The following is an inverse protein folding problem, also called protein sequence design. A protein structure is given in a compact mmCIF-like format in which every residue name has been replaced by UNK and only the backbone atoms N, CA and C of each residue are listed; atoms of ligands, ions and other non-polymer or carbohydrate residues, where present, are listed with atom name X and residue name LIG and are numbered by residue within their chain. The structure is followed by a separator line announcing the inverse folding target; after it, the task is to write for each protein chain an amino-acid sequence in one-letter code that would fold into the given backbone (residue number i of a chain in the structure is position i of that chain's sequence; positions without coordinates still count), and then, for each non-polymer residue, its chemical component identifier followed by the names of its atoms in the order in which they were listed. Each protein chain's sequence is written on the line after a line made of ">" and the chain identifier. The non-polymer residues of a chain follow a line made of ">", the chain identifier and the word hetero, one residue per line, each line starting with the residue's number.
data_IF_285727925594
#
_entry.id   IF_285727925594
#
_cell.length_a   1.000
_cell.length_b   1.000
_cell.length_c   1.000
_cell.angle_alpha   90.00
_cell.angle_beta   90.00
_cell.angle_gamma   90.00
#
_symmetry.space_group_name_H-M   'P 1'
#
loop_
_entity.id
_entity.type
_entity.pdbx_description
1 polymer ?
#
# COMPACT_ATOMS: atom_id res chain seq x y z
N UNK A 1 -7.48 -29.52 -10.22
CA UNK A 1 -6.24 -29.49 -9.23
C UNK A 1 -6.90 -28.44 -8.35
N UNK A 2 -7.19 -28.58 -6.94
CA UNK A 2 -7.50 -28.43 -6.01
C UNK A 2 -6.60 -27.33 -5.31
N UNK A 3 -7.63 -25.98 -5.36
CA UNK A 3 -7.30 -25.26 -4.16
C UNK A 3 -6.56 -24.84 -3.10
N UNK A 4 -6.31 -26.08 -2.69
CA UNK A 4 -5.07 -26.47 -1.05
C UNK A 4 -4.17 -26.52 -1.50
N UNK A 5 -3.55 -26.70 -2.97
CA UNK A 5 -2.24 -27.56 -3.23
C UNK A 5 -1.00 -25.88 -2.91
N UNK A 6 -1.81 -24.89 -3.33
CA UNK A 6 -0.25 -23.92 -3.44
C UNK A 6 -0.01 -22.88 -2.09
N UNK A 7 -0.93 -22.91 -1.20
CA UNK A 7 -0.92 -22.72 0.14
C UNK A 7 -0.01 -23.68 1.40
N UNK A 8 1.07 -23.57 2.07
CA UNK A 8 1.71 -24.33 2.90
C UNK A 8 0.33 -24.76 4.62
N UNK A 9 0.31 -25.87 4.59
CA UNK A 9 -0.62 -26.38 5.90
C UNK A 9 0.19 -25.65 6.84
N UNK A 10 0.08 -24.45 7.02
CA UNK A 10 0.40 -23.69 8.68
C UNK A 10 -0.76 -23.50 8.89
N UNK A 11 -0.82 -23.25 10.58
CA UNK A 11 -2.15 -23.06 11.04
C UNK A 11 -2.52 -21.60 10.59
N UNK A 12 -3.75 -21.52 10.72
CA UNK A 12 -4.29 -20.27 9.98
C UNK A 12 -4.00 -19.55 11.42
N UNK A 13 -3.35 -18.36 10.57
CA UNK A 13 -3.17 -17.16 11.75
C UNK A 13 -3.83 -16.10 12.63
N UNK A 14 -3.74 -16.72 13.73
CA UNK A 14 -5.02 -15.83 14.41
C UNK A 14 -4.70 -14.67 14.57
N UNK A 15 -5.23 -13.54 13.58
CA UNK A 15 -5.15 -12.30 13.50
C UNK A 15 -6.79 -11.45 13.22
N UNK A 16 -6.14 -10.21 13.10
CA UNK A 16 -7.79 -9.71 12.73
C UNK A 16 -8.07 -9.58 10.97
N UNK A 17 -7.49 -10.03 10.60
CA UNK A 17 -7.28 -9.97 8.93
C UNK A 17 -7.23 -11.45 8.66
N UNK A 18 -7.47 -12.64 9.59
CA UNK A 18 -7.39 -14.24 9.04
C UNK A 18 -8.09 -14.50 8.06
N UNK A 19 -7.77 -15.01 6.90
CA UNK A 19 -8.84 -15.67 5.71
C UNK A 19 -8.51 -14.20 4.97
N UNK A 20 -8.44 -13.27 5.06
CA UNK A 20 -8.46 -11.88 4.21
C UNK A 20 -7.40 -12.14 2.68
N UNK A 21 -7.86 -11.94 1.68
CA UNK A 21 -6.78 -11.89 0.41
C UNK A 21 -6.89 -10.40 -0.05
N UNK A 22 -5.66 -9.64 0.29
CA UNK A 22 -5.10 -8.66 0.09
C UNK A 22 -4.01 -8.38 -0.86
N UNK A 23 -4.04 -7.53 -1.51
CA UNK A 23 -3.01 -7.31 -2.77
C UNK A 23 -2.47 -6.13 -2.15
N UNK A 24 -1.17 -5.98 -2.43
CA UNK A 24 -0.20 -4.93 -2.16
C UNK A 24 0.21 -4.48 -3.62
N UNK A 25 0.25 -3.24 -4.07
CA UNK A 25 1.27 -2.63 -5.30
C UNK A 25 2.63 -1.91 -4.46
N UNK A 26 3.60 -1.72 -5.61
CA UNK A 26 4.54 -1.62 -5.23
C UNK A 26 5.32 -2.11 -3.52
N UNK A 27 5.04 -4.00 -3.33
CA UNK A 27 5.40 -4.65 -2.61
C UNK A 27 6.55 -4.80 -2.94
N UNK A 28 7.40 -4.58 -3.54
CA UNK A 28 8.71 -4.50 -3.82
C UNK A 28 9.93 -3.67 -3.40
N UNK A 29 9.56 -2.70 -3.19
CA UNK A 29 9.87 -1.26 -1.97
C UNK A 29 9.48 -1.01 -1.14
N UNK A 30 10.38 0.06 -0.32
CA UNK A 30 10.15 0.81 0.93
C UNK A 30 8.89 0.33 1.42
N UNK A 31 8.02 1.34 1.95
CA UNK A 31 6.75 0.89 3.04
C UNK A 31 5.70 -0.45 2.00
N UNK A 32 5.68 -0.65 1.13
CA UNK A 32 5.51 -1.60 0.37
C UNK A 32 5.45 -3.40 1.25
N UNK A 33 6.78 -3.50 1.09
CA UNK A 33 7.26 -4.85 2.06
C UNK A 33 6.90 -4.67 3.02
N UNK A 34 7.16 -4.03 4.16
CA UNK A 34 6.99 -3.20 5.79
C UNK A 34 4.91 -3.78 6.06
N UNK A 35 4.37 -3.21 5.07
CA UNK A 35 2.84 -3.40 4.93
C UNK A 35 2.72 -4.42 5.09
N UNK A 36 3.06 -5.41 3.53
CA UNK A 36 2.71 -6.60 3.48
C UNK A 36 3.37 -7.33 4.71
N UNK A 37 4.64 -7.35 5.20
CA UNK A 37 4.45 -8.09 6.40
C UNK A 37 3.85 -7.69 7.60
N UNK A 38 3.78 -6.94 7.86
CA UNK A 38 2.46 -6.25 8.59
C UNK A 38 0.83 -7.53 8.56
N UNK A 39 0.50 -7.11 7.32
CA UNK A 39 -0.85 -7.65 6.94
C UNK A 39 -0.28 -9.37 6.98
N UNK A 40 0.47 -9.98 6.31
CA UNK A 40 0.40 -11.30 7.13
C UNK A 40 0.31 -11.52 8.24
N UNK A 41 1.14 -10.88 9.23
CA UNK A 41 1.20 -11.08 10.37
C UNK A 41 -0.16 -11.27 11.42
N UNK A 42 -0.80 -9.98 10.33
CA UNK A 42 -2.58 -10.78 11.05
C UNK A 42 -3.10 -11.24 10.64
N UNK A 43 -2.61 -12.50 9.57
CA UNK A 43 -3.75 -13.26 9.18
C UNK A 43 -4.17 -13.60 7.58
N UNK A 44 -3.27 -12.39 7.00
CA UNK A 44 -4.19 -12.10 5.43
C UNK A 44 -3.28 -13.02 4.62
N UNK A 45 -3.85 -13.53 3.86
CA UNK A 45 -2.75 -14.12 2.51
C UNK A 45 -2.71 -13.07 1.60
N UNK A 46 -1.28 -12.36 1.24
CA UNK A 46 -1.18 -10.96 0.98
C UNK A 46 -0.40 -11.80 -0.79
N UNK A 47 -1.08 -10.56 -1.56
CA UNK A 47 -0.45 -10.76 -3.32
C UNK A 47 0.43 -9.56 -3.18
N UNK A 48 1.43 -9.98 -3.76
CA UNK A 48 2.56 -8.92 -3.98
C UNK A 48 2.60 -8.35 -4.99
N UNK A 49 2.19 -7.18 -5.52
CA UNK A 49 2.39 -6.78 -6.63
C UNK A 49 3.42 -5.50 -6.82
N UNK A 50 4.21 -5.77 -7.99
CA UNK A 50 5.59 -4.86 -8.33
C UNK A 50 6.04 -5.17 -9.86
N UNK A 51 7.04 -4.29 -9.91
CA UNK A 51 8.18 -4.44 -11.38
C UNK A 51 9.00 -5.76 -11.12
N UNK A 52 9.53 -5.91 -9.98
CA UNK A 52 10.82 -6.23 -9.41
C UNK A 52 10.51 -7.65 -9.39
N UNK A 53 10.91 -8.72 -9.91
CA UNK A 53 10.71 -10.23 -9.41
C UNK A 53 11.49 -10.77 -8.47
N UNK A 54 12.22 -10.39 -8.49
CA UNK A 54 13.34 -10.94 -7.38
C UNK A 54 13.05 -10.47 -5.99
N UNK A 55 13.08 -9.26 -5.95
CA UNK A 55 12.50 -8.41 -4.58
C UNK A 55 11.03 -8.89 -4.11
N UNK A 56 9.98 -9.29 -5.19
CA UNK A 56 8.76 -9.37 -4.61
C UNK A 56 9.24 -11.28 -3.94
N UNK A 57 10.15 -11.92 -4.90
CA UNK A 57 10.11 -13.22 -4.35
C UNK A 57 11.08 -13.39 -3.01
N UNK A 58 12.02 -12.58 -2.61
CA UNK A 58 12.66 -12.49 -1.24
C UNK A 58 11.42 -12.03 -0.30
N UNK A 59 10.64 -11.07 -0.81
CA UNK A 59 9.62 -10.09 0.16
C UNK A 59 8.38 -11.46 0.52
N UNK A 60 8.41 -12.29 -0.48
CA UNK A 60 7.07 -13.43 0.00
C UNK A 60 8.05 -14.56 0.92
N UNK A 61 9.31 -15.24 0.54
CA UNK A 61 10.16 -15.75 1.06
C UNK A 61 10.08 -15.11 2.55
N UNK A 62 10.41 -13.93 3.01
CA UNK A 62 10.59 -13.58 4.33
C UNK A 62 9.35 -13.59 5.11
N UNK A 63 7.99 -13.31 4.60
CA UNK A 63 6.75 -13.60 4.96
C UNK A 63 6.32 -15.10 5.66
N UNK A 64 6.49 -15.84 4.42
CA UNK A 64 6.70 -17.79 4.33
C UNK A 64 7.70 -17.82 6.04
N UNK A 65 8.94 -17.49 5.94
CA UNK A 65 9.63 -17.86 6.97
C UNK A 65 8.97 -16.91 8.37
N UNK A 66 8.34 -16.22 8.36
CA UNK A 66 7.77 -15.72 9.53
C UNK A 66 6.45 -16.44 10.16
N UNK A 67 6.21 -17.05 9.35
CA UNK A 67 5.10 -17.94 9.17
C UNK A 67 3.51 -17.51 8.07
N UNK A 68 3.51 -16.34 7.79
CA UNK A 68 2.79 -15.76 6.92
C UNK A 68 2.52 -16.68 5.65
N UNK A 69 1.50 -16.01 4.64
CA UNK A 69 1.13 -16.01 3.76
C UNK A 69 1.12 -15.54 2.71
N UNK A 70 2.11 -15.51 1.41
CA UNK A 70 2.48 -14.24 0.55
C UNK A 70 3.07 -15.27 -0.89
N UNK A 71 1.91 -14.67 -1.63
CA UNK A 71 2.75 -15.08 -3.80
C UNK A 71 3.04 -14.04 -4.08
N UNK A 72 3.94 -13.66 -4.78
CA UNK A 72 4.58 -12.51 -5.62
C UNK A 72 4.25 -12.43 -7.04
N UNK A 73 3.19 -11.38 -7.98
CA UNK A 73 2.95 -11.21 -8.61
C UNK A 73 3.72 -10.12 -10.01
N UNK A 74 4.26 -10.23 -10.62
CA UNK A 74 4.91 -9.16 -11.44
C UNK A 74 3.67 -8.44 -11.98
N UNK A 75 3.68 -7.03 -12.04
CA UNK A 75 2.59 -5.78 -12.73
C UNK A 75 3.34 -5.01 -12.48
N UNK A 76 2.70 -4.20 -13.70
CA UNK A 76 2.90 -2.55 -13.87
C UNK A 76 1.56 -2.04 -13.62
N UNK A 77 1.38 -1.35 -12.64
CA UNK A 77 0.39 -1.08 -12.07
C UNK A 77 -0.44 0.55 -13.37
N UNK A 78 0.83 0.96 -13.67
CA UNK A 78 0.71 2.64 -14.26
C UNK A 78 -0.24 1.85 -15.81
N UNK A 79 0.10 0.44 -16.07
CA UNK A 79 -0.78 0.25 -17.16
C UNK A 79 -1.56 -0.76 -16.78
N UNK A 80 -3.07 -0.18 -17.42
CA UNK A 80 -4.00 -0.61 -17.04
C UNK A 80 -4.41 -1.91 -17.45
N UNK A 81 -3.97 -2.52 -18.08
CA UNK A 81 -4.19 -4.02 -18.61
C UNK A 81 -3.76 -5.18 -18.00
N UNK A 82 -1.74 -4.72 -17.54
CA UNK A 82 -1.38 -5.39 -16.61
C UNK A 82 -2.19 -5.63 -14.73
N UNK A 83 -2.64 -4.38 -14.31
CA UNK A 83 -3.61 -4.13 -13.52
C UNK A 83 -4.52 -5.52 -13.16
N UNK A 84 -5.56 -5.27 -14.70
CA UNK A 84 -6.54 -6.19 -14.42
C UNK A 84 -6.40 -7.75 -14.82
N UNK A 85 -4.88 -7.69 -15.31
CA UNK A 85 -4.42 -9.26 -15.47
C UNK A 85 -4.02 -9.67 -14.03
N UNK A 86 -3.56 -8.87 -13.18
CA UNK A 86 -2.94 -8.97 -12.20
C UNK A 86 -4.15 -9.36 -11.07
N UNK A 87 -5.25 -9.09 -11.10
CA UNK A 87 -6.60 -8.59 -10.09
C UNK A 87 -7.10 -10.50 -10.73
N UNK A 88 -7.40 -10.45 -12.01
CA UNK A 88 -8.03 -11.61 -13.04
C UNK A 88 -7.06 -12.93 -12.15
N UNK A 89 -5.73 -13.24 -12.11
CA UNK A 89 -4.93 -13.98 -12.13
C UNK A 89 -5.27 -14.01 -10.08
N UNK A 90 -5.45 -12.79 -9.10
CA UNK A 90 -5.91 -13.17 -7.97
C UNK A 90 -6.82 -13.70 -8.01
N UNK A 91 -8.16 -13.53 -8.22
CA UNK A 91 -9.79 -14.11 -9.02
C UNK A 91 -9.36 -15.48 -8.73
N UNK A 92 -9.06 -15.90 -9.92
CA UNK A 92 -8.32 -17.29 -10.11
C UNK A 92 -7.99 -18.36 -9.17
N UNK A 93 -6.93 -17.95 -8.49
CA UNK A 93 -6.09 -18.57 -7.63
C UNK A 93 -6.76 -18.77 -5.81
N UNK A 94 -7.50 -17.59 -6.00
CA UNK A 94 -8.73 -17.50 -3.99
C UNK A 94 -9.69 -17.26 -4.44
N UNK A 95 -10.38 -16.77 -5.76
CA UNK A 95 -11.99 -16.74 -5.92
C UNK A 95 -12.09 -15.72 -4.98
N UNK A 96 -11.58 -14.78 -4.32
CA UNK A 96 -11.74 -13.66 -3.75
C UNK A 96 -10.65 -12.81 -3.41
N UNK A 97 -10.85 -11.84 -3.73
CA UNK A 97 -10.06 -10.51 -3.24
C UNK A 97 -10.52 -9.00 -2.39
N UNK A 98 -10.32 -9.36 -1.29
CA UNK A 98 -11.04 -9.00 0.09
C UNK A 98 -10.77 -7.20 0.10
N UNK A 99 -9.36 -7.04 0.01
CA UNK A 99 -8.73 -5.35 -0.11
C UNK A 99 -7.59 -5.29 -1.17
N UNK A 100 -6.92 -4.17 -0.69
CA UNK A 100 -6.13 -3.21 -1.54
C UNK A 100 -5.15 -2.47 -0.82
N UNK A 101 -3.81 -2.56 -0.56
CA UNK A 101 -3.24 -1.67 -0.28
C UNK A 101 -2.41 -1.01 -1.99
N UNK A 102 -2.74 0.30 -2.14
CA UNK A 102 -1.82 0.92 -3.68
C UNK A 102 -0.97 1.65 -2.92
N UNK A 103 0.31 1.69 -3.09
CA UNK A 103 0.90 2.67 -2.87
C UNK A 103 1.33 3.41 -4.34
N UNK A 104 1.01 4.81 -4.57
CA UNK A 104 1.27 5.94 -5.12
C UNK A 104 2.28 6.34 -4.36
N UNK A 105 3.50 6.28 -4.88
CA UNK A 105 4.15 6.99 -4.14
C UNK A 105 5.80 6.94 -5.12
N UNK A 106 5.69 6.74 -6.45
CA UNK A 106 6.95 7.84 -7.41
C UNK A 106 7.51 8.55 -7.25
N UNK A 107 8.57 8.91 -7.11
CA UNK A 107 9.17 9.88 -6.66
C UNK A 107 9.70 10.54 -7.88
N UNK A 108 10.24 12.02 -8.54
CA UNK A 108 10.86 12.58 -8.96
C UNK A 108 11.75 13.02 -7.90
N UNK A 109 13.43 12.80 -8.73
CA UNK A 109 14.31 13.51 -8.05
C UNK A 109 14.63 14.56 -8.57
N UNK A 110 14.20 15.27 -10.09
CA UNK A 110 14.45 16.38 -10.76
C UNK A 110 13.80 17.47 -10.22
N UNK A 111 14.64 18.73 -9.73
CA UNK A 111 13.55 20.52 -9.83
C UNK A 111 12.47 20.27 -10.40
N UNK A 112 11.66 20.83 -9.88
CA UNK A 112 10.40 21.83 -10.33
C UNK A 112 10.24 22.10 -12.11
N UNK A 113 11.30 22.89 -12.30
CA UNK A 113 11.76 24.00 -13.40
C UNK A 113 12.32 23.22 -14.41
N UNK A 114 13.03 21.79 -13.93
CA UNK A 114 13.93 21.20 -14.96
C UNK A 114 12.76 20.27 -15.13
N UNK A 115 12.17 19.83 -14.53
CA UNK A 115 10.93 18.45 -14.46
C UNK A 115 10.10 18.52 -16.53
N UNK A 116 10.85 17.22 -16.92
CA UNK A 116 10.60 17.05 -18.24
C UNK A 116 8.72 16.87 -18.09
N UNK A 117 7.98 16.58 -19.56
CA UNK A 117 6.86 16.43 -19.75
C UNK A 117 6.62 14.49 -19.33
N UNK A 118 7.69 14.00 -20.03
CA UNK A 118 7.75 12.55 -19.78
C UNK A 118 8.10 12.34 -17.97
N UNK A 119 8.65 13.17 -17.60
CA UNK A 119 9.09 12.67 -16.02
C UNK A 119 7.46 13.29 -15.27
N UNK A 120 6.83 14.03 -15.72
CA UNK A 120 5.71 14.37 -15.21
C UNK A 120 4.79 13.53 -15.45
N UNK A 121 4.80 13.07 -16.99
CA UNK A 121 3.70 12.00 -17.11
C UNK A 121 3.42 10.59 -16.11
N UNK A 122 5.00 10.05 -15.89
CA UNK A 122 5.37 9.17 -15.76
C UNK A 122 5.06 8.90 -13.91
N UNK A 123 5.13 10.21 -13.09
CA UNK A 123 5.07 10.36 -11.89
C UNK A 123 3.26 10.60 -11.49
N UNK A 124 2.53 10.80 -12.38
CA UNK A 124 1.04 11.12 -12.53
C UNK A 124 0.37 10.02 -12.81
N UNK A 125 1.00 9.14 -14.20
CA UNK A 125 0.38 7.70 -14.28
C UNK A 125 0.73 6.47 -13.36
N UNK A 126 1.70 6.76 -12.29
CA UNK A 126 2.03 5.89 -11.34
C UNK A 126 0.91 6.16 -10.47
N UNK A 127 1.18 7.15 -10.18
CA UNK A 127 0.64 7.91 -8.68
C UNK A 127 -1.00 8.26 -8.98
N UNK A 128 -1.55 9.02 -9.20
CA UNK A 128 -2.80 9.22 -10.22
C UNK A 128 -3.36 8.46 -10.93
N UNK A 129 -3.08 8.13 -11.70
CA UNK A 129 -4.23 7.66 -12.70
C UNK A 129 -4.10 5.99 -12.43
N UNK A 130 -3.37 5.73 -11.92
CA UNK A 130 -3.12 4.09 -11.69
C UNK A 130 -3.94 4.00 -10.15
N UNK A 131 -4.35 4.71 -9.34
CA UNK A 131 -4.89 5.35 -8.07
C UNK A 131 -6.35 4.85 -8.86
N UNK A 132 -7.04 6.14 -9.89
CA UNK A 132 -8.05 6.18 -10.25
C UNK A 132 -8.91 4.56 -11.31
N UNK A 133 -7.56 4.24 -12.03
CA UNK A 133 -8.19 3.15 -12.82
C UNK A 133 -8.48 1.61 -11.53
N UNK A 134 -7.87 1.54 -10.32
CA UNK A 134 -7.84 0.55 -9.20
C UNK A 134 -9.32 0.97 -8.88
N UNK A 135 -9.67 2.13 -8.62
CA UNK A 135 -11.09 2.59 -7.81
C UNK A 135 -11.71 2.48 -9.02
N UNK A 136 -11.65 2.64 -10.02
CA UNK A 136 -13.26 1.97 -11.24
C UNK A 136 -13.46 0.63 -11.12
N UNK A 137 -12.10 0.17 -11.83
CA UNK A 137 -12.11 -0.97 -11.33
C UNK A 137 -12.81 -1.90 -10.41
N UNK A 138 -12.68 -1.22 -9.38
CA UNK A 138 -13.40 -2.20 -7.83
C UNK A 138 -14.46 -1.73 -8.14
N UNK A 139 -15.29 -0.30 -8.32
CA UNK A 139 -16.64 0.04 -8.18
C UNK A 139 -17.36 -0.81 -9.49
N UNK A 140 -16.94 -1.14 -10.43
CA UNK A 140 -17.66 -2.03 -11.09
C UNK A 140 -17.61 -3.41 -11.44
N UNK A 141 -16.56 -3.72 -10.90
CA UNK A 141 -16.60 -5.12 -10.81
C UNK A 141 -16.16 -6.21 -9.01
N UNK A 142 -15.88 -5.22 -8.51
CA UNK A 142 -15.47 -5.80 -6.97
C UNK A 142 -15.56 -4.55 -5.82
N UNK A 143 -17.58 -4.77 -5.96
CA UNK A 143 -17.79 -3.34 -5.00
C UNK A 143 -17.56 -3.06 -3.48
N UNK A 144 -17.45 -5.08 -2.94
CA UNK A 144 -16.97 -4.64 -1.73
C UNK A 144 -15.59 -5.09 -1.44
N UNK A 145 -14.75 -4.85 -2.04
CA UNK A 145 -13.42 -5.07 -1.70
C UNK A 145 -12.78 -3.38 -1.53
N UNK A 146 -12.12 -3.15 -0.46
CA UNK A 146 -12.07 -1.87 0.21
C UNK A 146 -10.47 -1.31 -0.66
N UNK A 147 -10.14 -0.46 -0.44
CA UNK A 147 -9.07 0.59 -1.01
C UNK A 147 -8.46 1.35 -0.14
N UNK A 148 -6.85 1.35 0.36
CA UNK A 148 -6.41 1.93 1.39
C UNK A 148 -4.72 2.44 0.10
N UNK A 149 -4.77 3.77 0.17
CA UNK A 149 -3.94 4.13 -0.87
C UNK A 149 -3.17 5.19 0.47
N UNK A 150 -2.04 4.85 0.09
CA UNK A 150 -0.44 4.98 0.61
C UNK A 150 0.49 6.16 -0.21
N UNK A 151 0.65 7.58 0.49
CA UNK A 151 1.43 8.46 -0.35
C UNK A 151 0.45 9.24 -1.12
N UNK A 152 1.22 10.17 -1.54
CA UNK A 152 2.22 10.90 -1.33
C UNK A 152 2.86 11.33 -0.05
N UNK A 153 3.95 11.15 0.11
CA UNK A 153 4.77 11.44 1.83
C UNK A 153 4.73 12.93 1.50
N UNK A 154 4.54 13.32 2.91
CA UNK A 154 4.26 14.70 3.33
C UNK A 154 5.40 15.66 3.32
N UNK A 155 6.80 14.83 4.11
CA UNK A 155 7.78 15.43 3.68
C UNK A 155 8.50 15.83 2.54
N UNK A 156 7.93 15.13 1.12
CA UNK A 156 7.71 16.08 0.07
C UNK A 156 7.58 17.00 -0.38
N UNK A 157 8.67 18.24 -0.74
CA UNK A 157 8.05 19.71 -0.82
C UNK A 157 8.24 20.10 -2.48
N UNK A 158 8.45 19.00 -3.11
CA UNK A 158 8.45 19.29 -4.65
C UNK A 158 7.17 19.65 -4.90
N UNK A 159 7.36 20.75 -6.13
CA UNK A 159 5.69 21.84 -6.63
C UNK A 159 5.18 20.55 -7.31
N UNK A 160 5.81 19.85 -7.94
CA UNK A 160 5.04 18.60 -8.51
C UNK A 160 4.27 17.51 -7.88
N UNK A 161 4.37 17.53 -6.35
CA UNK A 161 3.73 16.56 -5.57
C UNK A 161 2.10 17.57 -5.42
N UNK A 162 2.39 18.73 -5.26
CA UNK A 162 1.50 19.31 -4.46
C UNK A 162 -0.16 19.02 -5.20
N UNK A 163 0.30 18.46 -7.18
CA UNK A 163 -0.97 18.43 -7.32
C UNK A 163 -1.54 16.90 -7.96
N UNK A 164 -0.29 15.64 -6.98
CA UNK A 164 -0.55 14.77 -6.77
C UNK A 164 -1.47 14.37 -5.82
N UNK A 165 -1.01 14.77 -4.69
CA UNK A 165 -1.05 14.76 -3.32
C UNK A 165 -2.87 15.36 -3.61
N UNK A 166 -3.15 16.38 -4.47
CA UNK A 166 -4.38 16.89 -4.30
C UNK A 166 -5.77 16.02 -5.22
N UNK A 167 -4.76 15.86 -6.46
CA UNK A 167 -5.57 14.58 -7.02
C UNK A 167 -6.51 13.09 -6.29
N UNK A 168 -5.78 12.43 -5.42
CA UNK A 168 -5.41 11.42 -4.74
C UNK A 168 -6.80 11.51 -3.27
N UNK A 169 -5.94 13.09 -2.78
CA UNK A 169 -7.29 13.49 -1.69
C UNK A 169 -8.15 13.95 -2.30
N UNK A 170 -8.67 14.40 -3.34
CA UNK A 170 -10.00 14.37 -3.64
C UNK A 170 -10.94 13.19 -4.51
N UNK A 171 -10.08 12.60 -4.71
CA UNK A 171 -10.80 11.09 -5.18
C UNK A 171 -11.21 9.99 -3.77
N UNK A 172 -10.14 10.94 -2.85
CA UNK A 172 -10.54 9.89 -2.10
C UNK A 172 -12.30 10.59 -0.72
N UNK A 173 -11.93 11.41 -0.91
CA UNK A 173 -12.54 12.58 -0.22
C UNK A 173 -14.33 12.00 -0.66
N UNK A 174 -13.88 12.59 -2.27
CA UNK A 174 -15.19 12.20 -3.02
C UNK A 174 -15.31 10.97 -3.51
N UNK A 175 -14.68 10.04 -3.54
CA UNK A 175 -15.28 8.39 -3.93
C UNK A 175 -16.02 8.25 -2.59
N UNK A 176 -15.75 8.65 -1.84
CA UNK A 176 -16.85 8.03 -0.63
C UNK A 176 -17.91 8.08 -0.60
N UNK A 177 -18.35 9.12 -1.62
CA UNK A 177 -19.91 9.35 -1.79
C UNK A 177 -20.53 8.53 -2.96
N UNK A 178 -19.71 7.59 -3.60
CA UNK A 178 -19.84 6.37 -4.80
C UNK A 178 -20.08 5.20 -4.19
N UNK A 179 -20.21 5.22 -2.68
CA UNK A 179 -20.11 3.64 -2.15
C UNK A 179 -18.66 2.60 -2.17
N UNK A 180 -18.01 3.37 -2.96
CA UNK A 180 -16.52 2.83 -2.64
C UNK A 180 -15.79 3.12 -1.34
N UNK A 181 -15.06 1.94 -0.43
CA UNK A 181 -14.66 1.92 0.87
C UNK A 181 -12.94 2.02 -0.06
N UNK A 182 -12.99 3.48 0.20
CA UNK A 182 -11.39 4.06 -0.23
C UNK A 182 -11.15 5.26 0.57
N UNK A 183 -9.90 5.11 1.31
CA UNK A 183 -9.15 5.56 2.72
C UNK A 183 -7.76 5.87 1.65
N UNK A 184 -7.70 7.12 2.90
CA UNK A 184 -5.93 7.38 2.19
C UNK A 184 -4.86 7.42 3.38
N UNK A 185 -3.82 7.16 3.39
CA UNK A 185 -2.58 7.15 4.60
C UNK A 185 -1.19 7.99 3.59
N UNK A 186 -1.01 9.30 4.54
CA UNK A 186 0.03 9.77 3.96
C UNK A 186 0.92 9.98 5.11
N UNK A 187 2.34 8.95 4.44
CA UNK A 187 3.03 9.27 5.32
C UNK A 187 4.22 10.35 5.85
N UNK A 188 4.06 10.51 7.20
CA UNK A 188 5.44 11.79 7.16
C UNK A 188 6.58 11.75 6.62
N UNK A 189 6.90 10.72 6.08
CA UNK A 189 8.66 10.58 5.48
C UNK A 189 8.55 9.43 4.49
N UNK A 190 9.65 9.51 3.56
CA UNK A 190 10.25 7.81 3.14
C UNK A 190 9.90 6.84 4.28
N UNK A 191 9.57 5.63 3.75
CA UNK A 191 10.33 4.29 4.84
C UNK A 191 11.76 4.45 4.75
N UNK A 192 12.04 4.13 5.78
CA UNK A 192 13.45 4.34 6.89
C UNK A 192 13.81 2.45 6.31
N UNK A 193 13.10 1.53 5.90
CA UNK A 193 13.37 0.19 6.80
C UNK A 193 13.38 -0.23 7.69
N UNK A 194 12.96 0.67 8.62
CA UNK A 194 13.41 0.65 10.40
C UNK A 194 11.84 0.20 10.54
N UNK A 195 11.55 -0.88 11.21
CA UNK A 195 10.07 -1.54 11.34
C UNK A 195 9.59 -0.42 12.33
N UNK A 196 10.05 -0.38 13.58
CA UNK A 196 9.98 0.52 14.77
C UNK A 196 9.38 2.00 14.45
N UNK A 197 10.56 2.65 13.44
CA UNK A 197 10.09 3.83 12.86
C UNK A 197 9.02 3.68 11.78
N UNK A 198 8.61 2.61 11.33
CA UNK A 198 7.58 2.88 10.34
C UNK A 198 6.25 2.46 10.95
N UNK A 199 6.56 1.75 11.74
CA UNK A 199 4.95 1.11 12.57
C UNK A 199 3.68 2.22 12.76
N UNK A 200 3.85 3.37 12.84
CA UNK A 200 2.50 3.91 12.65
C UNK A 200 1.89 3.69 11.46
N UNK A 201 2.53 3.80 10.66
CA UNK A 201 2.20 3.49 8.92
C UNK A 201 1.44 2.42 9.03
N UNK A 202 2.34 1.07 9.03
CA UNK A 202 1.88 -0.34 9.04
C UNK A 202 0.44 -0.40 9.96
N UNK A 203 0.60 0.06 11.15
CA UNK A 203 -0.36 0.02 12.06
C UNK A 203 -1.84 0.82 11.51
N UNK A 204 -1.64 2.42 10.84
CA UNK A 204 -2.94 2.60 10.17
C UNK A 204 -3.54 1.74 9.57
N UNK A 205 -2.51 1.22 8.66
CA UNK A 205 -2.84 -0.09 6.71
C UNK A 205 -3.79 -1.46 7.43
N UNK A 206 -2.91 -1.50 8.49
CA UNK A 206 -3.49 -2.66 9.17
C UNK A 206 -5.56 -2.56 9.54
N UNK A 207 -5.17 -1.14 10.57
CA UNK A 207 -6.51 -0.76 11.20
C UNK A 207 -7.40 -0.73 10.21
N UNK A 208 -7.08 0.17 9.14
CA UNK A 208 -8.08 0.51 7.76
C UNK A 208 -8.67 -1.50 7.40
N UNK A 209 -7.71 -1.87 7.04
CA UNK A 209 -7.86 -3.40 6.38
C UNK A 209 -8.51 -4.10 7.25
N UNK A 210 -8.70 -3.85 8.74
CA UNK A 210 -9.88 -4.84 9.63
C UNK A 210 -11.68 -4.78 9.34
N UNK A 211 -11.93 -5.91 8.83
CA UNK A 211 -13.40 -5.77 8.55
C UNK A 211 -14.18 -5.25 9.96
N UNK A 212 -13.88 -5.19 11.15
CA UNK A 212 -14.26 -4.07 12.06
C UNK A 212 -14.26 -2.77 11.61
N UNK A 213 -13.31 -1.65 10.25
CA UNK A 213 -13.64 -0.97 10.15
C UNK A 213 -14.34 -1.06 8.63
N UNK A 214 -14.61 -1.96 8.75
CA UNK A 214 -15.68 -2.16 7.17
C UNK A 214 -16.26 -0.65 6.37
N UNK A 215 -16.97 0.33 7.73
CA UNK A 215 -18.08 1.55 7.17
C UNK A 215 -16.86 2.77 7.27
N UNK A 216 -15.52 2.45 7.82
CA UNK A 216 -14.67 3.74 7.72
C UNK A 216 -14.43 4.00 6.07
N UNK A 217 -14.81 5.01 5.51
CA UNK A 217 -14.70 5.26 3.87
C UNK A 217 -14.10 6.79 3.80
N UNK A 218 -13.92 7.71 2.88
CA UNK A 218 -13.34 9.12 2.77
C UNK A 218 -12.59 9.72 3.73
N UNK A 219 -11.74 8.34 4.62
CA UNK A 219 -10.31 9.16 5.56
C UNK A 219 -9.28 9.39 4.90
N UNK A 220 -8.95 10.47 5.43
CA UNK A 220 -7.15 11.29 5.63
C UNK A 220 -7.04 11.07 6.55
N UNK A 221 -5.63 10.02 6.48
CA UNK A 221 -4.97 9.49 7.55
C UNK A 221 -2.95 10.57 6.87
N UNK A 222 -2.85 11.53 7.91
CA UNK A 222 -1.72 12.16 7.94
C UNK A 222 -0.74 11.17 9.16
N UNK A 223 0.08 10.68 8.72
CA UNK A 223 1.27 9.92 9.96
C UNK A 223 2.18 11.02 10.12
N UNK A 224 2.02 11.72 11.24
CA UNK A 224 3.31 12.72 11.22
C UNK A 224 5.27 11.88 11.12
N UNK A 225 5.90 12.99 11.37
CA UNK A 225 7.23 12.63 11.75
C UNK A 225 7.04 11.95 13.24
N UNK A 226 7.38 10.93 13.68
CA UNK A 226 7.63 10.93 15.11
C UNK A 226 8.77 12.26 15.37
N UNK A 227 8.31 12.55 16.70
CA UNK A 227 9.61 14.14 17.10
C UNK A 227 10.50 13.31 17.32
N UNK A 228 11.56 14.12 16.49
CA UNK A 228 13.00 13.87 16.76
C UNK A 228 13.14 13.42 18.25
N UNK A 229 13.64 11.95 18.68
CA UNK A 229 14.11 11.79 20.19
C UNK A 229 14.94 12.91 20.75
N UNK A 230 13.69 13.44 21.91
CA UNK A 230 14.44 14.23 22.56
C UNK A 230 16.20 13.83 23.10
N UNK A 231 17.00 14.69 22.83
CA UNK A 231 18.45 14.37 23.05
C UNK A 231 18.72 14.41 24.86
N UNK A 232 18.74 13.52 25.23
CA UNK A 232 18.70 14.07 26.56
C UNK A 232 20.20 14.53 27.08
N UNK A 233 20.44 15.94 27.19
CA UNK A 233 21.73 16.11 27.60
C UNK A 233 22.04 16.08 28.96
N UNK A 234 22.79 15.38 29.38
CA UNK A 234 23.27 15.14 30.99
C UNK A 234 23.08 16.24 31.07
N UNK A 235 22.63 16.37 32.53
CA UNK A 235 22.84 17.49 33.31
C UNK A 235 23.76 18.30 33.64
N UNK A 236 24.96 17.46 33.45
CA UNK A 236 26.62 17.75 33.69
C UNK A 236 27.12 18.86 32.59
N UNK A 237 26.22 18.63 31.85
CA UNK A 237 26.40 19.75 30.69
C UNK A 237 25.55 20.76 30.36
N UNK A 238 24.72 21.41 31.36
CA UNK A 238 23.72 21.98 31.49
C UNK A 238 24.41 23.52 32.29
N UNK A 239 25.82 23.94 33.07
CA UNK A 239 25.93 24.74 33.29
C UNK A 239 26.74 25.73 32.79
#
# INVERSE_FOLDING_TARGET
>A
MTRRALLPDAPAPAGVLAGQIIAVTGADQGYGRLVSAALAREGANVVLIGENSETLAATASSIELAGGAAIPLKADVSVPLDWLGAQNRVLEIFGALHGIVHLADKRAHTVFNMLSEGEWMNLFNCNVKSTVAIAQILSRRLPDTWLTVVGPHLDETGLQVYPQRGAIRGLVEHGAGAELRINLVSPGRASSGDETLDQPLTDAVVTLASPRLRHLRGNVMDIPLAPAPKVRVPEAYLL
#
